data_IF_795441916403
#
_entry.id   IF_795441916403
#
_cell.length_a   1.000
_cell.length_b   1.000
_cell.length_c   1.000
_cell.angle_alpha   90.00
_cell.angle_beta   90.00
_cell.angle_gamma   90.00
#
_symmetry.space_group_name_H-M   'P 1'
#
loop_
_entity.id
_entity.type
_entity.pdbx_description
1 polymer ?
#
# COMPACT_ATOMS: atom_id res chain seq x y z
N UNK A 1 -14.84 -14.70 -10.36
CA UNK A 1 -13.96 -14.39 -11.60
C UNK A 1 -12.56 -14.17 -10.82
N UNK A 2 -12.02 -15.55 -11.44
CA UNK A 2 -10.42 -15.89 -11.27
C UNK A 2 -9.57 -13.98 -11.50
N UNK A 3 -8.98 -13.31 -10.14
CA UNK A 3 -7.98 -12.43 -10.79
C UNK A 3 -6.98 -12.38 -12.16
N UNK A 4 -6.98 -10.83 -12.82
CA UNK A 4 -5.72 -11.11 -13.86
C UNK A 4 -5.33 -10.93 -13.28
N UNK A 5 -3.49 -11.80 -13.51
CA UNK A 5 -2.44 -11.75 -13.26
C UNK A 5 -1.68 -11.02 -14.30
N UNK A 6 -1.78 -11.63 -15.46
CA UNK A 6 -0.87 -10.75 -16.46
C UNK A 6 -1.76 -10.08 -17.78
N UNK A 7 -1.46 -8.80 -17.86
CA UNK A 7 -1.78 -8.24 -19.59
C UNK A 7 -1.97 -8.76 -20.97
N UNK A 8 -0.96 -9.16 -20.85
CA UNK A 8 -0.33 -9.84 -22.49
C UNK A 8 0.85 -10.93 -21.82
N UNK A 9 1.30 -12.05 -22.51
CA UNK A 9 2.53 -12.92 -22.34
C UNK A 9 3.63 -11.52 -23.15
N UNK A 10 3.64 -11.01 -24.24
CA UNK A 10 4.67 -10.02 -24.66
C UNK A 10 5.35 -8.91 -23.52
N UNK A 11 4.08 -8.66 -22.86
CA UNK A 11 4.33 -6.94 -21.97
C UNK A 11 5.22 -7.99 -20.19
N UNK A 12 5.20 -9.26 -19.97
CA UNK A 12 5.23 -9.77 -19.29
C UNK A 12 7.34 -10.03 -19.55
N UNK A 13 7.42 -10.66 -21.27
CA UNK A 13 8.78 -11.48 -21.65
C UNK A 13 9.53 -9.82 -21.66
N UNK A 14 8.80 -8.65 -22.02
CA UNK A 14 9.27 -7.50 -22.98
C UNK A 14 9.77 -6.45 -21.76
N UNK A 15 8.44 -6.66 -20.12
CA UNK A 15 8.72 -5.48 -19.50
C UNK A 15 8.68 -5.72 -17.92
N UNK A 16 8.24 -7.40 -18.13
CA UNK A 16 7.92 -7.77 -16.35
C UNK A 16 6.95 -7.35 -15.97
N UNK A 17 5.78 -7.19 -16.87
CA UNK A 17 4.61 -5.91 -16.48
C UNK A 17 3.90 -7.42 -16.04
N UNK A 18 3.65 -7.67 -14.44
CA UNK A 18 2.50 -8.67 -13.65
C UNK A 18 1.35 -7.42 -12.69
N UNK A 19 0.34 -8.40 -13.03
CA UNK A 19 -0.41 -7.62 -11.32
C UNK A 19 -0.55 -8.63 -10.47
N UNK A 20 -0.06 -8.11 -9.09
CA UNK A 20 0.24 -8.55 -8.10
C UNK A 20 -1.60 -9.19 -7.42
N UNK A 21 -1.56 -10.48 -7.19
CA UNK A 21 -2.72 -10.35 -6.49
C UNK A 21 -3.54 -10.44 -5.27
N UNK A 22 -3.88 -9.47 -5.20
CA UNK A 22 -4.72 -9.03 -3.19
C UNK A 22 -4.14 -9.82 -2.59
N UNK A 23 -4.69 -11.59 -2.38
CA UNK A 23 -4.03 -12.30 -1.52
C UNK A 23 -2.56 -12.22 -0.91
N UNK A 24 -1.70 -11.94 -2.11
CA UNK A 24 -0.24 -11.43 -1.99
C UNK A 24 -0.19 -10.20 -1.12
N UNK A 25 -0.46 -9.28 -1.92
CA UNK A 25 -0.83 -7.71 -1.26
C UNK A 25 -0.44 -7.79 0.27
N UNK A 26 -1.94 -8.86 0.51
CA UNK A 26 -2.28 -8.70 1.99
C UNK A 26 -1.51 -9.61 2.90
N UNK A 27 -1.08 -10.65 2.14
CA UNK A 27 -0.09 -11.29 2.90
C UNK A 27 1.15 -10.86 3.20
N UNK A 28 1.86 -10.38 2.46
CA UNK A 28 3.41 -9.35 2.37
C UNK A 28 3.12 -8.31 3.33
N UNK A 29 2.00 -7.62 3.76
CA UNK A 29 1.66 -6.47 4.43
C UNK A 29 1.65 -7.16 6.01
N UNK A 30 0.63 -8.07 5.89
CA UNK A 30 0.27 -8.56 7.16
C UNK A 30 1.47 -9.23 7.99
N UNK A 31 2.83 -9.42 7.26
CA UNK A 31 3.84 -9.56 8.16
C UNK A 31 4.00 -8.86 9.22
N UNK A 32 4.39 -9.10 10.57
CA UNK A 32 4.64 -8.25 11.82
C UNK A 32 5.63 -7.57 11.77
N UNK A 33 6.46 -7.68 10.79
CA UNK A 33 7.01 -6.53 10.39
C UNK A 33 7.17 -5.04 10.09
N UNK A 34 6.47 -5.64 8.59
CA UNK A 34 5.69 -4.37 7.44
C UNK A 34 4.55 -4.05 8.26
N UNK A 35 3.67 -4.99 8.76
CA UNK A 35 2.57 -4.29 9.61
C UNK A 35 2.36 -3.08 10.68
N UNK A 36 3.52 -3.19 11.08
CA UNK A 36 4.12 -2.14 12.58
C UNK A 36 4.51 -1.32 11.73
N UNK A 37 5.43 -1.09 10.88
CA UNK A 37 5.69 0.20 10.03
C UNK A 37 4.46 0.46 9.08
N UNK A 38 3.29 -0.56 9.21
CA UNK A 38 2.29 0.04 8.21
C UNK A 38 1.42 1.13 9.28
N UNK A 39 1.47 0.80 10.61
CA UNK A 39 0.48 1.10 11.33
C UNK A 39 1.15 2.38 12.59
N UNK A 40 2.20 2.82 11.37
CA UNK A 40 3.00 3.81 11.77
C UNK A 40 2.96 5.47 10.92
N UNK A 41 2.39 6.48 11.41
CA UNK A 41 2.03 7.86 10.22
C UNK A 41 3.63 8.21 10.13
N UNK A 42 4.64 8.20 10.82
CA UNK A 42 5.89 8.71 10.15
C UNK A 42 7.01 7.19 9.30
N UNK A 43 6.67 6.52 9.04
CA UNK A 43 7.38 5.38 8.40
C UNK A 43 6.90 5.51 7.00
N UNK A 44 8.00 5.32 5.84
CA UNK A 44 8.21 5.56 4.86
C UNK A 44 8.22 4.53 3.91
N UNK A 45 7.63 4.18 2.59
CA UNK A 45 8.00 2.44 1.86
C UNK A 45 8.42 3.43 0.57
N UNK A 46 9.38 2.15 0.37
CA UNK A 46 10.02 2.23 -1.50
C UNK A 46 9.74 0.67 -2.09
N UNK A 47 9.07 1.19 -3.22
CA UNK A 47 8.51 0.13 -3.99
C UNK A 47 9.39 0.71 -5.37
N UNK A 48 10.44 -0.28 -5.64
CA UNK A 48 10.91 0.97 -6.95
C UNK A 48 10.66 -0.16 -7.69
N UNK A 49 9.43 -0.80 -8.37
CA UNK A 49 8.75 -1.33 -9.20
C UNK A 49 6.99 -1.20 -9.01
N UNK A 50 6.98 -0.66 -8.77
CA UNK A 50 5.69 -0.13 -8.51
C UNK A 50 4.37 -0.58 -9.18
N UNK A 51 4.50 -0.68 -10.49
CA UNK A 51 3.38 -0.94 -11.74
C UNK A 51 2.23 0.13 -11.54
N UNK A 52 1.35 -0.82 -11.33
CA UNK A 52 -0.04 -0.36 -11.03
C UNK A 52 0.21 0.94 -9.73
N UNK A 53 0.71 0.23 -8.35
CA UNK A 53 0.82 0.43 -7.49
C UNK A 53 0.09 0.09 -6.63
N UNK A 54 -0.06 -1.61 -6.55
CA UNK A 54 -0.48 -2.92 -5.51
C UNK A 54 -0.43 -2.72 -4.31
N UNK A 55 1.21 -2.38 -3.78
CA UNK A 55 1.46 -2.54 -2.33
C UNK A 55 1.36 -1.00 -1.77
N UNK A 56 1.42 -0.30 -2.99
CA UNK A 56 1.31 1.79 -2.17
C UNK A 56 0.32 2.16 -1.89
N UNK A 57 -0.78 1.51 -2.97
CA UNK A 57 -2.26 1.83 -3.19
C UNK A 57 -2.85 0.80 -1.49
N UNK A 58 -2.30 -0.20 -1.14
CA UNK A 58 -3.09 -0.49 0.08
C UNK A 58 -2.03 -0.35 1.08
N UNK A 59 -0.53 -0.27 1.53
CA UNK A 59 0.00 0.58 2.13
C UNK A 59 -1.03 1.84 2.52
N UNK A 60 -1.22 3.29 1.37
CA UNK A 60 -1.77 4.25 1.65
C UNK A 60 -3.32 4.17 2.70
N UNK A 61 -4.12 3.04 1.83
CA UNK A 61 -5.54 2.73 2.39
C UNK A 61 -5.44 2.24 3.73
N UNK A 62 -4.47 1.47 4.45
CA UNK A 62 -4.19 0.62 5.62
C UNK A 62 -3.74 2.15 6.75
N UNK A 63 -2.66 2.83 6.42
CA UNK A 63 -2.14 3.98 6.67
C UNK A 63 -3.15 4.99 7.38
N UNK A 64 -4.18 5.55 6.38
CA UNK A 64 -5.30 6.41 6.76
C UNK A 64 -6.59 5.79 7.19
N UNK A 65 -7.00 4.44 7.38
CA UNK A 65 -7.51 3.61 8.60
C UNK A 65 -6.89 3.96 10.02
N UNK A 66 -5.16 3.72 10.31
CA UNK A 66 -4.25 3.43 11.30
C UNK A 66 -4.81 4.95 11.45
N UNK A 67 -4.50 6.20 10.92
CA UNK A 67 -4.75 7.35 11.55
C UNK A 67 -6.04 7.72 11.94
N UNK A 68 -6.96 7.69 11.42
CA UNK A 68 -8.60 7.56 12.00
C UNK A 68 -8.53 7.07 13.24
N UNK A 69 -7.84 5.67 13.50
CA UNK A 69 -7.94 5.16 15.50
C UNK A 69 -7.47 6.15 15.70
N UNK A 70 -6.44 6.51 15.51
CA UNK A 70 -5.22 7.86 16.17
C UNK A 70 -5.56 8.75 16.70
N UNK A 71 -6.65 9.50 15.50
CA UNK A 71 -7.41 10.78 16.28
C UNK A 71 -8.38 11.23 17.22
N UNK A 72 -8.12 12.24 17.81
CA UNK A 72 -9.06 12.59 18.98
C UNK A 72 -10.26 13.35 18.18
N UNK A 73 -9.98 14.07 17.16
CA UNK A 73 -10.84 14.81 16.64
C UNK A 73 -10.39 15.44 15.17
N UNK A 74 -11.73 16.22 14.29
CA UNK A 74 -11.46 16.37 12.72
C UNK A 74 -10.26 16.93 13.04
N UNK A 75 -9.88 18.22 13.59
CA UNK A 75 -8.50 18.66 13.15
C UNK A 75 -7.26 17.74 13.11
N UNK A 76 -7.07 17.43 14.03
CA UNK A 76 -5.81 16.04 14.05
C UNK A 76 -6.11 14.97 13.23
N UNK A 77 -7.34 14.99 12.68
CA UNK A 77 -7.31 13.66 11.98
C UNK A 77 -7.03 14.77 10.47
N UNK A 78 -7.42 15.59 10.06
CA UNK A 78 -7.03 16.33 8.98
C UNK A 78 -5.04 16.13 8.77
N UNK A 79 -4.96 16.42 10.27
CA UNK A 79 -3.03 16.47 9.83
C UNK A 79 -2.67 15.30 9.99
N UNK A 80 -3.28 14.44 10.75
CA UNK A 80 -2.68 12.98 10.48
C UNK A 80 -2.90 12.48 8.62
N UNK A 81 -3.64 12.86 8.50
CA UNK A 81 -3.85 12.61 6.94
C UNK A 81 -2.80 13.16 5.82
N UNK A 82 -2.60 14.63 6.34
CA UNK A 82 -1.85 14.70 5.61
C UNK A 82 -0.16 14.20 5.83
N UNK A 83 0.30 14.13 6.89
CA UNK A 83 1.09 12.86 7.42
C UNK A 83 1.46 12.18 6.80
N UNK A 84 0.40 10.83 6.82
CA UNK A 84 0.39 9.66 6.06
C UNK A 84 0.40 10.08 4.31
N UNK A 85 -0.01 11.05 3.40
CA UNK A 85 -0.05 11.37 2.43
C UNK A 85 1.49 11.75 2.07
N UNK A 86 2.51 12.44 2.65
CA UNK A 86 3.75 12.70 3.05
C UNK A 86 4.30 11.67 3.07
N UNK A 87 3.97 10.58 3.74
CA UNK A 87 5.42 9.55 3.90
C UNK A 87 4.79 8.52 3.85
N UNK A 88 3.93 8.42 2.55
CA UNK A 88 3.50 7.23 1.77
C UNK A 88 5.20 6.98 0.64
#
# INVERSE_FOLDING_TARGET
MSEKIIKSADRVKNIGEVFTPKKTVDFMLDQPEVKAKVNSLTATFLEPSAGEGAFLVEILRRKLAYAKTQASDNQDLQNKFLQVLSTL
#
